data_IF_029053945450
#
_entry.id   IF_029053945450
#
_cell.length_a   1.000
_cell.length_b   1.000
_cell.length_c   1.000
_cell.angle_alpha   90.00
_cell.angle_beta   90.00
_cell.angle_gamma   90.00
#
_symmetry.space_group_name_H-M   'P 1'
#
loop_
_entity.id
_entity.type
_entity.pdbx_description
1 polymer ?
#
# COMPACT_ATOMS: atom_id res chain seq x y z
N UNK A 1 21.76 -10.80 12.78
CA UNK A 1 20.39 -10.51 11.98
C UNK A 1 20.64 -9.12 12.34
N UNK A 2 20.44 -8.19 11.00
CA UNK A 2 20.93 -6.62 11.10
C UNK A 2 19.31 -5.77 11.03
N UNK A 3 19.31 -5.33 12.80
CA UNK A 3 18.51 -4.65 13.09
C UNK A 3 17.67 -3.73 12.53
N UNK A 4 16.67 -3.53 12.01
CA UNK A 4 15.96 -2.56 10.64
C UNK A 4 16.36 -1.07 11.44
N UNK A 5 17.20 -0.30 10.73
CA UNK A 5 17.56 1.11 11.28
C UNK A 5 15.99 1.92 11.52
N UNK A 6 16.09 2.50 12.96
CA UNK A 6 14.85 3.31 13.25
C UNK A 6 14.76 4.12 11.97
N UNK A 7 13.65 4.10 11.52
CA UNK A 7 13.04 4.82 10.63
C UNK A 7 12.22 6.46 11.47
N UNK A 8 13.25 7.17 11.79
CA UNK A 8 13.11 8.50 12.32
C UNK A 8 11.26 8.59 11.97
N UNK A 9 10.05 8.59 11.44
CA UNK A 9 9.25 9.56 11.20
C UNK A 9 8.93 10.29 12.13
N UNK A 10 9.44 12.04 11.59
CA UNK A 10 9.08 12.86 11.63
C UNK A 10 7.83 12.82 11.70
N UNK A 11 7.24 13.08 12.95
CA UNK A 11 5.55 13.26 13.34
C UNK A 11 5.15 14.70 13.11
N UNK A 12 5.92 15.49 12.55
CA UNK A 12 5.75 17.15 12.28
C UNK A 12 5.13 17.54 11.44
N UNK A 13 3.34 17.38 11.08
CA UNK A 13 2.16 18.05 10.78
C UNK A 13 2.20 17.91 8.54
N UNK A 14 1.26 16.88 8.77
CA UNK A 14 0.67 16.42 7.69
C UNK A 14 -0.25 17.79 7.40
N UNK A 15 -1.21 18.32 5.90
CA UNK A 15 -1.98 19.08 6.04
C UNK A 15 -3.09 18.52 6.06
N UNK A 16 -3.97 19.05 6.81
CA UNK A 16 -5.61 18.87 6.81
C UNK A 16 -6.36 18.74 5.48
N UNK A 17 -6.35 17.77 4.68
CA UNK A 17 -6.81 17.83 3.84
C UNK A 17 -7.24 16.14 3.62
N UNK A 18 -8.10 15.57 2.39
CA UNK A 18 -8.15 14.43 1.99
C UNK A 18 -6.64 13.36 1.54
N UNK A 19 -6.42 13.76 0.98
CA UNK A 19 -4.47 13.37 0.53
C UNK A 19 -3.91 13.35 1.57
N UNK A 20 -3.97 14.10 2.92
CA UNK A 20 -3.52 13.79 4.21
C UNK A 20 -3.87 12.65 4.69
N UNK A 21 -5.08 12.23 5.13
CA UNK A 21 -5.37 11.04 5.30
C UNK A 21 -4.98 9.49 5.27
N UNK A 22 -4.59 9.44 3.75
CA UNK A 22 -4.07 8.32 3.35
C UNK A 22 -2.21 8.76 3.20
N UNK A 23 -2.09 9.57 3.47
CA UNK A 23 0.03 9.73 4.01
C UNK A 23 0.24 9.34 5.46
N UNK A 24 -1.18 9.31 6.34
CA UNK A 24 -0.81 9.05 7.34
C UNK A 24 -0.54 7.76 7.73
N UNK A 25 -1.57 6.71 6.98
CA UNK A 25 -1.53 5.25 6.84
C UNK A 25 0.48 4.58 7.04
N UNK A 26 0.17 3.64 7.88
CA UNK A 26 1.67 3.48 8.60
C UNK A 26 2.13 2.44 6.89
N UNK A 27 3.01 2.68 6.89
CA UNK A 27 3.94 2.30 5.29
C UNK A 27 4.37 2.95 4.17
N UNK A 28 2.91 4.09 4.21
CA UNK A 28 2.23 4.66 3.32
C UNK A 28 3.24 5.89 2.99
N UNK A 29 4.39 6.34 2.66
CA UNK A 29 5.09 7.82 2.40
C UNK A 29 4.71 8.72 1.34
N UNK A 30 4.71 9.50 1.24
CA UNK A 30 4.43 10.62 0.27
C UNK A 30 3.97 10.27 -1.03
N UNK A 31 5.31 9.69 -1.09
CA UNK A 31 5.61 9.18 -2.92
C UNK A 31 3.76 8.51 -3.34
N UNK A 32 3.95 7.60 -2.56
CA UNK A 32 2.29 6.61 -2.36
C UNK A 32 1.39 7.04 -2.51
N UNK A 33 0.87 8.29 -1.20
CA UNK A 33 0.42 8.90 -1.40
C UNK A 33 -0.15 9.79 -2.47
N UNK A 34 0.67 10.03 -3.10
CA UNK A 34 0.85 10.83 -4.42
C UNK A 34 0.17 9.72 -5.43
N UNK A 35 0.78 8.32 -5.65
CA UNK A 35 0.07 7.70 -7.23
C UNK A 35 -1.18 7.51 -6.47
N UNK A 36 -1.96 7.00 -4.71
CA UNK A 36 -2.84 6.66 -4.78
C UNK A 36 -3.97 7.92 -5.29
N UNK A 37 -3.72 8.85 -4.90
CA UNK A 37 -4.19 10.49 -5.22
C UNK A 37 -4.61 10.49 -7.24
N UNK A 38 -3.47 10.29 -7.71
CA UNK A 38 -3.54 10.22 -8.75
C UNK A 38 -4.59 8.53 -9.53
N UNK A 39 -4.94 8.07 -8.67
CA UNK A 39 -5.33 6.70 -8.84
C UNK A 39 -6.75 6.53 -8.53
N UNK A 40 -7.45 7.92 -8.09
CA UNK A 40 -8.53 8.04 -7.36
C UNK A 40 -8.91 7.50 -6.02
N UNK A 41 -7.54 7.30 -5.62
CA UNK A 41 -8.06 6.72 -3.92
C UNK A 41 -7.48 7.79 -2.83
N UNK A 42 -8.44 8.32 -2.57
CA UNK A 42 -8.13 9.65 -1.27
C UNK A 42 -8.32 9.67 0.12
N UNK A 43 -8.65 8.35 0.34
CA UNK A 43 -9.52 8.41 1.39
C UNK A 43 -9.48 7.01 2.08
N UNK A 44 -8.67 6.89 3.17
CA UNK A 44 -8.61 5.18 4.34
C UNK A 44 -9.40 4.34 3.98
N UNK A 45 -11.21 4.89 3.96
CA UNK A 45 -12.32 4.30 4.18
C UNK A 45 -12.13 3.26 2.23
N UNK A 46 -11.46 3.89 1.20
CA UNK A 46 -11.62 3.73 -0.10
C UNK A 46 -10.39 2.28 0.06
N UNK A 47 -8.58 2.48 0.74
CA UNK A 47 -8.66 1.91 0.44
C UNK A 47 -8.85 0.36 1.62
N UNK A 48 -9.16 0.63 2.74
CA UNK A 48 -10.28 -0.41 3.56
C UNK A 48 -10.93 -0.85 2.62
N UNK A 49 -12.09 -0.84 1.39
CA UNK A 49 -12.81 -1.19 0.47
C UNK A 49 -12.20 -2.26 -0.56
N UNK A 50 -11.04 -1.35 -0.73
CA UNK A 50 -10.09 -2.48 -2.08
C UNK A 50 -9.36 -3.17 -1.55
N UNK A 51 -8.97 -3.43 -0.33
CA UNK A 51 -7.75 -3.94 0.04
C UNK A 51 -6.56 -4.18 -0.20
N UNK A 52 -5.64 -4.80 0.29
CA UNK A 52 -4.27 -4.23 -0.53
C UNK A 52 -4.26 -4.81 -2.29
N UNK A 53 -4.60 -5.81 -2.33
CA UNK A 53 -5.10 -6.23 -3.43
C UNK A 53 -5.53 -5.39 -4.38
N UNK A 54 -6.94 -4.78 -4.32
CA UNK A 54 -7.74 -3.87 -4.78
C UNK A 54 -6.73 -2.56 -5.20
N UNK A 55 -5.83 -1.99 -4.06
CA UNK A 55 -4.84 -1.14 -4.30
C UNK A 55 -4.17 -1.26 -5.20
N UNK A 56 -3.54 -2.42 -5.46
CA UNK A 56 -2.21 -2.83 -6.12
C UNK A 56 -2.91 -2.83 -7.74
N UNK A 57 -4.03 -3.69 -7.63
CA UNK A 57 -4.68 -3.35 -8.98
C UNK A 57 -4.84 -2.11 -9.72
N UNK A 58 -5.66 -0.99 -9.17
CA UNK A 58 -5.88 0.11 -8.99
C UNK A 58 -4.44 0.83 -9.63
N UNK A 59 -3.75 1.17 -9.18
CA UNK A 59 -2.36 1.76 -9.15
C UNK A 59 -1.61 0.83 -10.49
N UNK A 60 -1.55 -0.39 -10.55
CA UNK A 60 -1.10 -0.99 -12.06
C UNK A 60 -1.55 -0.63 -13.42
N UNK A 61 -3.27 -0.52 -12.99
CA UNK A 61 -3.84 -0.47 -14.04
C UNK A 61 -3.60 1.64 -14.25
N UNK A 62 -3.32 2.44 -13.29
CA UNK A 62 -3.10 3.36 -13.66
C UNK A 62 -1.66 3.57 -14.01
N UNK A 63 -1.07 3.09 -14.41
CA UNK A 63 0.29 2.66 -15.05
C UNK A 63 1.05 2.81 -13.99
N UNK A 64 1.05 2.36 -12.62
CA UNK A 64 2.25 2.88 -11.60
C UNK A 64 2.82 1.56 -11.56
N UNK A 65 4.20 1.08 -11.83
CA UNK A 65 5.14 -0.12 -11.46
C UNK A 65 5.27 -0.24 -9.99
N UNK A 66 4.10 -0.69 -9.72
CA UNK A 66 3.67 -1.72 -7.62
C UNK A 66 4.51 -2.83 -7.98
N UNK A 67 4.80 -3.51 -6.81
CA UNK A 67 5.29 -4.99 -6.81
C UNK A 67 4.44 -4.98 -5.27
N UNK A 68 4.78 -6.52 -5.20
CA UNK A 68 4.14 -7.31 -3.42
C UNK A 68 4.35 -6.57 -2.61
N UNK A 69 4.96 -5.14 -2.14
CA UNK A 69 5.59 -5.24 -1.09
C UNK A 69 4.79 -3.97 -0.90
N UNK A 70 3.48 -3.39 -2.24
CA UNK A 70 2.92 -2.26 -2.03
C UNK A 70 1.29 -2.86 -1.31
N UNK A 71 1.36 -4.08 -1.86
CA UNK A 71 0.70 -5.11 -1.03
C UNK A 71 0.64 -5.15 0.69
N UNK A 72 2.09 -5.50 0.75
CA UNK A 72 2.42 -5.52 2.37
C UNK A 72 2.54 -4.38 3.18
N UNK A 73 2.36 -2.92 2.33
CA UNK A 73 2.63 -1.61 2.87
C UNK A 73 0.89 -1.36 2.97
N UNK A 74 0.04 -1.90 2.22
CA UNK A 74 -1.54 -1.14 2.49
C UNK A 74 -1.76 -2.42 3.70
N UNK A 75 -1.60 -3.75 3.90
CA UNK A 75 -1.95 -4.55 4.70
C UNK A 75 -1.36 -4.40 6.12
N UNK A 76 -0.30 -3.85 6.44
CA UNK A 76 -0.07 -3.17 6.89
C UNK A 76 -0.25 -1.92 7.16
N UNK A 77 -0.65 -0.68 6.78
CA UNK A 77 -1.49 0.14 7.01
C UNK A 77 -2.82 -0.30 7.37
N UNK A 78 -3.33 -0.37 7.17
CA UNK A 78 -4.72 -1.28 7.95
C UNK A 78 -4.61 -1.81 8.91
N UNK A 79 -3.92 -2.80 9.22
CA UNK A 79 -3.38 -3.74 10.39
C UNK A 79 -2.43 -3.01 11.23
N UNK A 80 -2.23 -1.76 11.53
CA UNK A 80 -1.83 -0.74 11.95
C UNK A 80 -0.02 -1.75 12.65
N UNK A 81 0.23 -2.72 11.55
CA UNK A 81 1.41 -3.50 11.59
C UNK A 81 2.53 -2.89 10.46
N UNK A 82 3.84 -3.12 11.10
CA UNK A 82 4.82 -2.30 9.64
C UNK A 82 5.06 -3.84 9.40
N UNK A 83 5.31 -3.42 7.86
CA UNK A 83 4.98 -4.62 7.11
C UNK A 83 6.12 -5.62 7.42
N UNK A 84 7.12 -5.40 7.72
CA UNK A 84 8.66 -6.42 8.37
C UNK A 84 7.51 -7.22 9.24
N UNK A 85 6.94 -7.35 9.97
CA UNK A 85 6.02 -7.73 11.31
C UNK A 85 4.91 -8.37 10.88
N UNK A 86 4.39 -8.47 9.31
CA UNK A 86 3.48 -9.04 9.08
C UNK A 86 3.82 -10.89 9.15
N UNK A 87 2.81 -11.39 9.44
CA UNK A 87 3.22 -13.05 9.42
C UNK A 87 3.34 -13.65 8.33
N UNK A 88 4.42 -14.64 8.01
CA UNK A 88 4.94 -15.47 6.95
C UNK A 88 3.53 -15.77 6.17
N UNK A 89 2.68 -16.36 6.85
CA UNK A 89 1.29 -16.66 6.07
C UNK A 89 0.66 -15.09 5.33
N UNK A 90 0.23 -14.71 6.12
CA UNK A 90 -0.03 -13.01 5.27
C UNK A 90 1.01 -12.37 4.02
N UNK A 91 2.32 -13.03 4.53
CA UNK A 91 3.09 -12.29 2.90
C UNK A 91 2.84 -13.37 2.71
N UNK A 92 2.54 -14.42 2.10
CA UNK A 92 2.46 -15.80 1.01
C UNK A 92 1.48 -15.25 0.67
N UNK A 93 0.13 -15.49 1.30
CA UNK A 93 -1.23 -15.09 0.95
C UNK A 93 -1.31 -14.06 0.19
N UNK A 94 -0.49 -13.00 0.47
CA UNK A 94 -0.09 -11.60 -0.51
C UNK A 94 0.60 -11.52 -1.67
N UNK A 95 1.80 -12.44 -1.74
CA UNK A 95 1.92 -13.09 -2.68
C UNK A 95 1.38 -13.74 -3.93
N UNK A 96 0.88 -14.36 -3.04
CA UNK A 96 -0.05 -15.23 -4.38
C UNK A 96 -1.13 -14.85 -5.10
N UNK A 97 -1.67 -13.58 -4.34
CA UNK A 97 -2.61 -12.98 -4.65
C UNK A 97 -2.65 -12.00 -5.80
N UNK A 98 -1.35 -11.51 -5.49
CA UNK A 98 -0.92 -10.24 -6.28
C UNK A 98 -0.41 -11.10 -7.45
N UNK A 99 0.27 -11.97 -7.59
CA UNK A 99 0.97 -12.30 -8.71
C UNK A 99 0.02 -13.11 -9.38
N UNK A 100 -1.44 -13.18 -8.77
CA UNK A 100 -2.83 -13.81 -9.64
C UNK A 100 -3.46 -12.65 -10.35
N UNK A 101 -3.19 -11.63 -9.51
CA UNK A 101 -4.04 -10.47 -9.84
C UNK A 101 -3.21 -9.79 -11.56
N UNK A 102 -1.85 -9.54 -10.90
CA UNK A 102 -1.13 -9.01 -12.18
C UNK A 102 -0.80 -9.69 -13.76
N UNK A 103 -0.86 -10.96 -13.48
CA UNK A 103 -1.11 -11.87 -14.15
C UNK A 103 -2.35 -11.69 -15.50
N UNK A 104 -3.94 -11.09 -14.66
CA UNK A 104 -5.23 -11.00 -14.76
C UNK A 104 -5.00 -9.74 -15.41
N UNK A 105 -4.07 -8.65 -14.77
CA UNK A 105 -3.79 -7.17 -15.90
C UNK A 105 -3.20 -7.24 -16.70
N UNK A 106 -2.00 -8.33 -16.97
CA UNK A 106 -1.20 -8.61 -17.97
C UNK A 106 -1.90 -8.70 -19.44
N UNK A 107 -2.75 -9.78 -19.35
CA UNK A 107 -3.76 -10.56 -20.16
C UNK A 107 -4.50 -9.60 -20.68
N UNK A 108 -4.87 -8.44 -19.85
CA UNK A 108 -5.91 -7.65 -20.49
C UNK A 108 -5.38 -6.22 -21.19
N UNK A 109 -4.14 -6.37 -21.56
CA UNK A 109 -3.65 -5.29 -22.28
C UNK A 109 -2.73 -5.69 -23.58
#
# INVERSE_FOLDING_TARGET
>A
MPRPKPILIDRERAPRGRAGEVAALLNLGPKTAAWLDAAGIHTRAQIVKLGPIGVCRRLLESGRPVNVLMAYAVEGGLSGTHWNALSAETKQWLRTEFARMRAEVQRRR
#
